data_IF_999943693766
#
_entry.id   IF_999943693766
#
_cell.length_a   1.000
_cell.length_b   1.000
_cell.length_c   1.000
_cell.angle_alpha   90.00
_cell.angle_beta   90.00
_cell.angle_gamma   90.00
#
_symmetry.space_group_name_H-M   'P 1'
#
loop_
_entity.id
_entity.type
_entity.pdbx_description
1 polymer ?
#
# COMPACT_ATOMS: atom_id res chain seq x y z
N UNK A 1 -8.26 17.67 41.04
CA UNK A 1 -7.38 16.99 41.99
C UNK A 1 -7.03 15.44 40.76
N UNK A 2 -5.68 15.40 40.44
CA UNK A 2 -5.62 14.04 39.49
C UNK A 2 -5.59 12.61 40.14
N UNK A 3 -6.28 11.91 39.42
CA UNK A 3 -6.67 11.05 39.92
C UNK A 3 -5.33 9.64 39.27
N UNK A 4 -5.56 7.94 39.38
CA UNK A 4 -4.24 7.28 39.24
C UNK A 4 -4.53 7.21 37.46
N UNK A 5 -5.91 7.34 37.23
CA UNK A 5 -6.14 7.20 35.38
C UNK A 5 -5.29 8.42 34.85
N UNK A 6 -5.83 9.59 35.19
CA UNK A 6 -4.83 11.02 34.86
C UNK A 6 -3.23 10.85 34.93
N UNK A 7 -2.74 10.24 35.76
CA UNK A 7 -1.34 9.99 36.19
C UNK A 7 -1.00 8.95 35.24
N UNK A 8 -1.87 7.52 35.31
CA UNK A 8 -1.17 6.78 34.01
C UNK A 8 -1.23 7.59 32.72
N UNK A 9 -2.59 8.48 32.04
CA UNK A 9 -2.52 8.67 31.24
C UNK A 9 -0.99 9.93 30.74
N UNK A 10 -0.53 11.13 31.58
CA UNK A 10 0.57 11.54 31.46
C UNK A 10 2.08 10.41 31.71
N UNK A 11 2.00 9.81 32.25
CA UNK A 11 3.56 8.73 32.48
C UNK A 11 3.64 7.92 31.09
N UNK A 12 2.13 8.00 30.28
CA UNK A 12 2.16 7.10 28.96
C UNK A 12 2.36 8.47 27.98
N UNK A 13 2.05 9.31 28.34
CA UNK A 13 2.59 10.21 27.16
C UNK A 13 3.75 10.65 27.03
N UNK A 14 4.72 10.62 28.30
CA UNK A 14 6.26 11.02 28.37
C UNK A 14 6.75 10.24 28.12
N UNK A 15 6.27 8.93 27.89
CA UNK A 15 7.44 7.65 27.93
C UNK A 15 7.96 7.68 26.42
N UNK A 16 9.16 7.58 26.21
CA UNK A 16 9.92 7.50 25.22
C UNK A 16 9.91 6.26 24.16
N UNK A 17 9.47 5.09 25.02
CA UNK A 17 9.15 4.18 24.45
C UNK A 17 7.93 3.96 23.61
N UNK A 18 7.09 4.33 24.71
CA UNK A 18 5.27 5.16 23.94
C UNK A 18 5.68 5.50 22.52
N UNK A 19 6.20 6.79 22.77
CA UNK A 19 6.49 7.51 21.26
C UNK A 19 7.49 6.77 20.47
N UNK A 20 8.14 6.33 20.79
CA UNK A 20 8.73 5.41 19.55
C UNK A 20 7.84 4.42 18.93
N UNK A 21 7.41 3.46 19.99
CA UNK A 21 6.39 2.38 19.40
C UNK A 21 4.98 2.68 18.20
N UNK A 22 4.78 4.25 18.69
CA UNK A 22 3.57 4.70 18.17
C UNK A 22 4.05 5.48 16.40
N UNK A 23 5.11 5.89 16.44
CA UNK A 23 6.37 6.59 15.74
C UNK A 23 6.40 5.66 14.90
N UNK A 24 7.26 4.49 15.20
CA UNK A 24 7.50 3.04 14.28
C UNK A 24 6.28 2.59 13.26
N UNK A 25 4.92 2.78 14.43
CA UNK A 25 4.02 1.80 13.81
C UNK A 25 3.57 3.03 12.94
N UNK A 26 3.24 3.84 13.10
CA UNK A 26 3.23 5.26 11.64
C UNK A 26 3.90 5.00 10.50
N UNK A 27 5.37 5.46 11.16
CA UNK A 27 6.12 4.62 9.86
C UNK A 27 6.41 3.21 9.28
N UNK A 28 5.72 2.32 9.70
CA UNK A 28 5.84 1.01 8.98
C UNK A 28 4.25 0.97 7.90
N UNK A 29 3.70 1.49 8.62
CA UNK A 29 2.15 2.00 7.68
C UNK A 29 2.61 2.95 6.31
N UNK A 30 2.83 3.96 6.63
CA UNK A 30 3.18 4.78 5.50
C UNK A 30 4.32 4.30 4.44
N UNK A 31 5.86 3.78 4.86
CA UNK A 31 6.61 3.34 4.33
C UNK A 31 5.85 2.08 3.71
N UNK A 32 5.69 0.85 4.67
CA UNK A 32 5.35 -0.30 3.64
C UNK A 32 4.17 0.04 3.02
N UNK A 33 2.91 1.09 3.10
CA UNK A 33 2.11 1.37 2.03
C UNK A 33 2.55 2.10 1.19
N UNK A 34 3.14 2.79 1.43
CA UNK A 34 3.73 3.64 -0.12
C UNK A 34 4.84 3.10 -0.41
N UNK A 35 6.04 2.70 -0.65
CA UNK A 35 6.68 1.62 -0.74
C UNK A 35 6.01 0.43 -2.24
N UNK A 36 4.57 -0.06 -1.13
CA UNK A 36 4.15 -0.80 -1.49
C UNK A 36 3.19 -0.57 -2.83
N UNK A 37 3.37 0.76 -3.56
CA UNK A 37 2.63 0.97 -4.54
C UNK A 37 3.52 1.27 -6.14
N UNK A 38 5.01 1.27 -5.49
CA UNK A 38 5.55 1.90 -6.64
C UNK A 38 5.92 1.13 -7.34
N UNK A 39 6.16 -0.43 -7.13
CA UNK A 39 5.67 -1.82 -8.22
C UNK A 39 4.70 -1.44 -8.41
N UNK A 40 3.25 -1.59 -8.33
CA UNK A 40 2.46 -2.05 -9.16
C UNK A 40 2.32 -0.64 -9.81
N UNK A 41 2.59 0.26 -9.26
CA UNK A 41 2.43 1.31 -10.35
C UNK A 41 3.42 1.33 -11.56
N UNK A 42 4.36 0.91 -11.52
CA UNK A 42 5.43 0.64 -12.77
C UNK A 42 4.90 -0.22 -13.55
N UNK A 43 4.27 -0.97 -12.54
CA UNK A 43 3.83 -2.38 -13.53
C UNK A 43 2.36 -2.33 -14.22
N UNK A 44 0.98 -1.04 -13.91
CA UNK A 44 0.41 -0.97 -14.33
C UNK A 44 0.56 -0.23 -15.75
N UNK A 45 1.63 0.27 -15.31
CA UNK A 45 2.27 1.65 -16.72
C UNK A 45 2.62 0.51 -17.70
N UNK A 46 3.28 -0.09 -17.38
CA UNK A 46 3.93 -0.93 -18.35
C UNK A 46 2.84 -2.01 -19.17
N UNK A 47 1.77 -2.65 -18.45
CA UNK A 47 0.95 -3.29 -19.20
C UNK A 47 0.18 -2.37 -20.21
N UNK A 48 -0.14 -1.00 -19.82
CA UNK A 48 -1.36 -0.64 -19.97
C UNK A 48 -0.61 0.29 -21.26
N UNK A 49 1.04 0.79 -21.33
CA UNK A 49 1.86 1.28 -22.27
C UNK A 49 2.09 -0.18 -23.43
N UNK A 50 2.48 -1.48 -23.10
CA UNK A 50 2.65 -2.51 -24.27
C UNK A 50 1.21 -2.32 -24.42
N UNK A 51 -0.24 -2.67 -23.89
CA UNK A 51 -1.12 -2.92 -24.83
C UNK A 51 -1.67 -2.19 -25.98
N UNK A 52 -1.46 -0.60 -25.43
CA UNK A 52 -1.46 0.66 -26.76
C UNK A 52 -0.38 0.18 -27.43
N UNK A 53 0.84 -0.41 -27.31
CA UNK A 53 1.70 -0.82 -28.37
C UNK A 53 1.23 -1.46 -29.55
N UNK A 54 0.54 -3.16 -28.79
CA UNK A 54 0.30 -4.01 -29.36
C UNK A 54 -0.44 -3.72 -29.91
N UNK A 55 -1.98 -3.06 -29.27
CA UNK A 55 -3.29 -2.83 -30.14
C UNK A 55 -2.75 -1.79 -31.99
N UNK A 56 -1.88 -1.15 -31.46
CA UNK A 56 -1.32 0.15 -32.67
C UNK A 56 -0.71 -1.14 -33.62
N UNK A 57 0.00 -2.57 -33.79
CA UNK A 57 0.22 -3.15 -34.28
C UNK A 57 -0.45 -3.90 -34.95
N UNK A 58 -1.32 -4.72 -33.97
CA UNK A 58 -2.26 -5.68 -34.44
C UNK A 58 -3.98 -5.21 -33.67
N UNK A 59 -4.31 -4.48 -34.70
CA UNK A 59 -5.54 -4.21 -34.28
C UNK A 59 -6.93 -5.04 -34.30
N UNK A 60 -6.70 -5.96 -34.69
CA UNK A 60 -7.30 -6.92 -35.04
C UNK A 60 -7.35 -7.82 -33.96
N UNK A 61 -6.33 -8.20 -32.95
CA UNK A 61 -6.13 -8.43 -31.69
C UNK A 61 -6.67 -7.98 -30.26
N UNK A 62 -7.11 -6.63 -30.33
CA UNK A 62 -7.77 -5.70 -29.96
C UNK A 62 -8.41 -6.65 -28.42
N UNK A 63 -9.73 -7.12 -28.63
CA UNK A 63 -10.49 -8.27 -27.53
C UNK A 63 -9.62 -9.20 -26.51
N UNK A 64 -8.83 -9.59 -27.22
CA UNK A 64 -7.99 -10.30 -26.40
C UNK A 64 -6.78 -10.19 -25.66
N UNK A 65 -6.14 -9.10 -26.22
CA UNK A 65 -5.27 -8.07 -25.58
C UNK A 65 -5.79 -7.10 -24.43
N UNK A 66 -6.94 -6.99 -24.65
CA UNK A 66 -7.85 -6.29 -23.75
C UNK A 66 -8.14 -7.06 -22.14
N UNK A 67 -8.58 -8.12 -22.42
CA UNK A 67 -9.32 -9.06 -21.61
C UNK A 67 -7.68 -9.60 -20.66
N UNK A 68 -6.43 -9.65 -21.64
CA UNK A 68 -5.52 -9.86 -20.60
C UNK A 68 -4.91 -8.89 -19.66
N UNK A 69 -5.00 -7.98 -20.52
CA UNK A 69 -4.72 -6.53 -19.69
C UNK A 69 -5.36 -6.25 -18.36
N UNK A 70 -6.85 -6.78 -18.55
CA UNK A 70 -7.24 -6.52 -17.40
C UNK A 70 -7.27 -7.35 -16.24
N UNK A 71 -6.78 -8.50 -16.85
CA UNK A 71 -6.59 -9.30 -16.00
C UNK A 71 -5.02 -9.47 -15.03
N UNK A 72 -4.29 -8.71 -15.97
CA UNK A 72 -3.06 -8.63 -15.42
C UNK A 72 -2.82 -7.47 -14.73
N UNK A 73 -4.26 -6.19 -15.12
CA UNK A 73 -4.12 -4.57 -14.23
C UNK A 73 -4.72 -5.44 -12.43
N UNK A 74 -5.35 -6.36 -12.53
CA UNK A 74 -6.01 -6.78 -11.50
C UNK A 74 -5.20 -7.70 -9.97
N UNK A 75 -4.34 -8.45 -10.94
CA UNK A 75 -3.24 -9.29 -10.49
C UNK A 75 -2.32 -8.26 -10.36
N UNK A 76 -1.54 -7.44 -10.18
CA UNK A 76 -1.00 -5.74 -10.26
C UNK A 76 -1.28 -4.76 -8.65
N UNK A 77 -2.46 -5.11 -9.08
CA UNK A 77 -3.41 -4.23 -8.15
C UNK A 77 -3.68 -4.70 -7.00
N UNK A 78 -3.57 -5.80 -6.70
CA UNK A 78 -4.32 -7.23 -5.62
C UNK A 78 -2.42 -6.62 -4.64
N UNK A 79 -1.64 -6.86 -5.48
CA UNK A 79 0.19 -6.39 -4.30
C UNK A 79 0.17 -5.29 -3.60
N UNK A 80 -0.38 -3.73 -4.22
CA UNK A 80 -1.20 -2.94 -3.30
C UNK A 80 -2.01 -3.21 -1.90
N UNK A 81 -2.70 -3.85 -2.27
CA UNK A 81 -4.15 -4.07 -1.39
C UNK A 81 -3.28 -4.91 -0.15
N UNK A 82 -2.25 -6.37 -0.39
CA UNK A 82 -1.77 -6.59 0.47
C UNK A 82 -0.17 -5.80 0.85
N UNK A 83 0.08 -4.74 0.66
CA UNK A 83 1.36 -3.95 1.18
C UNK A 83 0.67 -3.06 2.23
N UNK A 84 -0.86 -2.25 1.55
CA UNK A 84 -1.33 -1.73 2.57
C UNK A 84 -1.95 -2.45 3.83
N UNK A 85 -2.53 -3.63 3.95
CA UNK A 85 -2.88 -4.50 4.61
C UNK A 85 -2.12 -4.61 5.51
N UNK A 86 -0.87 -4.88 5.58
CA UNK A 86 0.13 -5.37 6.18
C UNK A 86 0.90 -4.37 7.00
N UNK A 87 0.57 -2.73 6.77
CA UNK A 87 0.92 -1.85 6.69
C UNK A 87 0.32 -1.69 8.12
N UNK A 88 -1.44 -2.06 7.38
CA UNK A 88 -2.56 -1.50 8.75
C UNK A 88 -2.08 -2.35 9.94
N UNK A 89 -1.78 -3.62 9.68
CA UNK A 89 -1.75 -4.60 11.03
C UNK A 89 -0.36 -4.53 11.47
N UNK A 90 0.74 -3.87 11.28
CA UNK A 90 1.36 -3.20 11.71
C UNK A 90 0.81 -1.68 12.39
N UNK A 91 0.57 -1.21 12.08
CA UNK A 91 0.16 -0.26 12.66
C UNK A 91 -0.88 -0.28 13.99
N UNK A 92 -1.91 -1.28 13.80
CA UNK A 92 -2.89 -2.09 14.79
C UNK A 92 -2.10 -2.45 15.74
N UNK A 93 -1.13 -3.70 15.77
CA UNK A 93 -0.32 -4.25 16.88
C UNK A 93 0.72 -3.54 17.70
#
# INVERSE_FOLDING_TARGET
>A
MVDPTTITLIAQAADPAAYGTDAGKAIALGVGAGLGTIGPGIGVGYIFGKVIESVTRQPEMRDEITSIQWLGFALTEAIVFYAFIFGLIAFFL
#
